data_IF_592933264343
#
_entry.id   IF_592933264343
#
_cell.length_a   1.000
_cell.length_b   1.000
_cell.length_c   1.000
_cell.angle_alpha   90.00
_cell.angle_beta   90.00
_cell.angle_gamma   90.00
#
_symmetry.space_group_name_H-M   'P 1'
#
loop_
_entity.id
_entity.type
_entity.pdbx_description
1 polymer ?
#
# COMPACT_ATOMS: atom_id res chain seq x y z
N UNK A 1 32.36 1.70 42.47
CA UNK A 1 31.91 3.40 43.24
C UNK A 1 30.33 3.10 43.51
N UNK A 2 29.91 3.45 44.73
CA UNK A 2 28.78 2.91 45.35
C UNK A 2 27.58 4.30 44.68
N UNK A 3 26.39 3.96 44.74
CA UNK A 3 25.68 4.44 45.20
C UNK A 3 24.92 6.07 44.95
N UNK A 4 23.71 6.21 44.57
CA UNK A 4 22.79 7.06 45.13
C UNK A 4 21.38 7.06 44.50
N UNK A 5 20.39 6.89 44.18
CA UNK A 5 18.72 6.70 44.81
C UNK A 5 18.13 7.52 45.21
N UNK A 6 16.80 7.79 44.83
CA UNK A 6 15.72 8.32 45.88
C UNK A 6 15.20 9.55 45.55
N UNK A 7 14.00 9.73 45.46
CA UNK A 7 12.97 10.63 45.42
C UNK A 7 11.28 10.75 44.61
N UNK A 8 10.71 9.91 44.03
CA UNK A 8 9.10 9.39 45.65
C UNK A 8 8.91 11.03 45.73
N UNK A 9 7.85 11.17 44.88
CA UNK A 9 6.38 11.45 45.83
C UNK A 9 5.11 11.81 44.84
N UNK A 10 3.75 10.58 45.21
CA UNK A 10 2.56 10.69 45.89
C UNK A 10 1.62 11.54 45.26
N UNK A 11 0.07 11.76 45.01
CA UNK A 11 -0.68 11.12 45.14
C UNK A 11 -1.55 11.66 44.54
N UNK A 12 -3.12 11.55 44.50
CA UNK A 12 -3.84 10.98 45.29
C UNK A 12 -5.12 10.42 44.05
N UNK A 13 -5.58 9.22 44.39
CA UNK A 13 -7.00 8.13 44.33
C UNK A 13 -7.91 9.60 44.50
N UNK A 14 -8.82 9.25 43.62
CA UNK A 14 -10.36 9.90 44.32
C UNK A 14 -11.37 8.73 43.70
N UNK A 15 -12.31 8.81 44.25
CA UNK A 15 -12.90 7.06 43.93
C UNK A 15 -14.87 7.50 44.20
N UNK A 16 -15.44 6.86 43.77
CA UNK A 16 -16.92 6.86 43.52
C UNK A 16 -18.15 7.77 42.86
N UNK A 17 -19.29 6.84 42.48
CA UNK A 17 -20.30 7.70 42.00
C UNK A 17 -20.82 6.74 41.06
N UNK A 18 -21.30 5.43 41.38
CA UNK A 18 -22.45 4.78 41.28
C UNK A 18 -23.97 5.01 41.84
N UNK A 19 -24.33 6.04 40.90
CA UNK A 19 -25.83 6.23 41.13
C UNK A 19 -26.75 5.29 40.50
N UNK A 20 -27.15 4.04 40.64
CA UNK A 20 -28.61 3.78 40.40
C UNK A 20 -29.64 4.72 40.25
N UNK A 21 -30.64 5.22 39.32
CA UNK A 21 -31.90 5.54 39.62
C UNK A 21 -32.68 4.84 38.27
N UNK A 22 -33.78 3.77 39.31
CA UNK A 22 -34.82 3.28 38.14
C UNK A 22 -36.22 4.42 38.12
N UNK A 23 -36.97 4.19 37.08
CA UNK A 23 -38.29 4.56 37.09
C UNK A 23 -38.50 5.29 35.82
N UNK A 24 -38.74 4.83 34.73
CA UNK A 24 -40.38 4.63 33.72
C UNK A 24 -40.95 6.16 34.13
N UNK A 25 -41.18 6.51 32.65
CA UNK A 25 -42.52 7.27 32.09
C UNK A 25 -42.14 8.46 30.97
N UNK A 26 -41.93 8.44 29.82
CA UNK A 26 -42.81 8.88 28.60
C UNK A 26 -43.48 10.62 29.27
N UNK A 27 -43.19 11.48 28.19
CA UNK A 27 -43.95 12.11 27.19
C UNK A 27 -43.09 13.69 26.62
N UNK A 28 -43.75 13.51 25.22
CA UNK A 28 -43.25 14.49 24.38
C UNK A 28 -43.43 15.89 24.52
N UNK A 29 -42.36 16.67 24.05
CA UNK A 29 -42.92 17.95 23.01
C UNK A 29 -41.52 18.22 22.21
N UNK A 30 -41.43 18.50 21.13
CA UNK A 30 -40.59 19.13 20.07
C UNK A 30 -40.42 20.00 20.10
N UNK A 31 -39.30 20.51 19.67
CA UNK A 31 -38.40 21.46 19.25
C UNK A 31 -37.60 21.27 18.28
N UNK A 32 -37.45 21.73 17.09
CA UNK A 32 -36.57 21.63 15.92
C UNK A 32 -35.19 22.77 15.95
N UNK A 33 -34.04 22.12 16.40
CA UNK A 33 -33.06 22.47 15.72
C UNK A 33 -32.44 21.68 14.78
N UNK A 34 -32.45 22.18 13.73
CA UNK A 34 -32.07 21.74 12.00
C UNK A 34 -30.50 21.75 12.50
N UNK A 35 -29.97 20.83 12.74
CA UNK A 35 -28.64 20.53 12.37
C UNK A 35 -28.46 20.34 10.64
N UNK A 36 -28.44 21.00 9.20
CA UNK A 36 -28.15 21.13 8.34
C UNK A 36 -27.07 19.47 8.37
N UNK A 37 -26.95 18.88 7.90
CA UNK A 37 -26.22 17.38 7.35
C UNK A 37 -25.76 18.30 6.18
N UNK A 38 -24.48 18.39 6.48
CA UNK A 38 -22.95 18.69 5.59
C UNK A 38 -23.37 17.54 4.76
N UNK A 39 -23.79 17.53 3.42
CA UNK A 39 -23.44 16.18 2.43
C UNK A 39 -21.66 16.71 2.38
N UNK A 40 -21.41 15.68 3.70
CA UNK A 40 -20.01 15.07 3.12
C UNK A 40 -20.28 14.29 1.90
N UNK A 41 -18.78 15.04 1.20
CA UNK A 41 -18.81 15.10 -0.68
C UNK A 41 -18.55 13.21 -0.50
N UNK A 42 -19.50 12.77 -1.28
CA UNK A 42 -19.17 11.06 -1.72
C UNK A 42 -17.78 11.35 -1.78
N UNK A 43 -16.83 10.91 -1.41
CA UNK A 43 -15.81 10.49 -1.89
C UNK A 43 -16.23 9.44 -2.98
N UNK A 44 -15.92 9.42 -3.79
CA UNK A 44 -16.30 8.50 -5.22
C UNK A 44 -15.56 6.97 -5.16
N UNK A 45 -15.91 6.37 -4.70
CA UNK A 45 -15.48 4.92 -4.38
C UNK A 45 -15.71 4.11 -5.43
N UNK A 46 -15.02 4.65 -6.18
CA UNK A 46 -14.67 4.06 -7.91
C UNK A 46 -14.53 2.61 -7.62
N UNK A 47 -14.99 1.80 -7.80
CA UNK A 47 -14.72 0.13 -7.96
C UNK A 47 -13.55 0.46 -8.43
N UNK A 48 -12.70 -0.84 -7.60
CA UNK A 48 -11.55 -1.86 -7.80
C UNK A 48 -11.10 -1.46 -9.53
N UNK A 49 -11.87 -1.80 -10.05
CA UNK A 49 -11.35 -1.94 -11.63
C UNK A 49 -11.82 -0.69 -12.40
N UNK A 50 -12.25 0.88 -11.92
CA UNK A 50 -11.83 2.17 -12.25
C UNK A 50 -10.95 2.40 -11.59
N UNK A 51 -10.68 2.31 -10.17
CA UNK A 51 -9.65 2.70 -9.84
C UNK A 51 -8.40 1.92 -10.78
N UNK A 52 -8.33 0.74 -11.10
CA UNK A 52 -7.24 -0.15 -12.20
C UNK A 52 -7.06 0.54 -13.45
N UNK A 53 -8.50 0.79 -13.90
CA UNK A 53 -8.38 2.08 -15.55
C UNK A 53 -7.69 2.64 -15.17
N UNK A 54 -7.99 4.01 -14.08
CA UNK A 54 -7.09 5.30 -14.13
C UNK A 54 -5.67 4.89 -13.87
N UNK A 55 -5.34 3.57 -13.08
CA UNK A 55 -4.23 3.60 -12.81
C UNK A 55 -2.79 3.41 -14.38
N UNK A 56 -3.74 2.45 -15.04
CA UNK A 56 -3.22 1.88 -16.23
C UNK A 56 -3.55 3.24 -17.48
N UNK A 57 -4.02 4.21 -17.39
CA UNK A 57 -4.13 5.16 -18.18
C UNK A 57 -2.73 6.39 -17.37
N UNK A 58 -3.09 6.61 -16.46
CA UNK A 58 -1.91 7.24 -16.00
C UNK A 58 -0.25 7.21 -16.11
N UNK A 59 -0.17 5.64 -16.65
CA UNK A 59 1.11 5.11 -16.24
C UNK A 59 2.05 5.57 -17.46
N UNK A 60 3.31 6.03 -17.27
CA UNK A 60 4.46 6.40 -18.28
C UNK A 60 4.81 4.75 -18.64
N UNK A 61 5.47 4.24 -19.45
CA UNK A 61 5.93 3.50 -20.18
C UNK A 61 7.57 3.54 -19.24
N UNK A 62 7.76 2.58 -18.53
CA UNK A 62 9.30 2.67 -17.81
C UNK A 62 10.74 2.99 -18.38
N UNK A 63 11.23 3.51 -17.84
CA UNK A 63 12.90 3.54 -18.77
C UNK A 63 13.90 3.47 -17.96
N UNK A 64 14.30 2.69 -17.72
CA UNK A 64 15.29 2.40 -16.93
C UNK A 64 16.66 3.36 -16.67
N UNK A 65 16.96 3.62 -17.89
CA UNK A 65 18.03 5.29 -17.87
C UNK A 65 17.24 6.24 -16.97
N UNK A 66 16.15 6.46 -16.86
CA UNK A 66 15.32 7.62 -15.93
C UNK A 66 15.56 7.13 -14.95
N UNK A 67 15.25 5.78 -14.57
CA UNK A 67 14.86 5.06 -13.45
C UNK A 67 15.96 4.67 -12.34
N UNK A 68 16.74 4.61 -12.87
CA UNK A 68 18.29 4.48 -12.49
C UNK A 68 18.97 5.74 -12.17
N UNK A 69 19.13 6.57 -12.86
CA UNK A 69 19.37 8.08 -13.05
C UNK A 69 18.52 8.91 -11.80
N UNK A 70 17.53 8.37 -11.25
CA UNK A 70 16.63 9.34 -9.97
C UNK A 70 15.90 10.46 -10.49
N UNK A 71 15.44 9.99 -11.88
CA UNK A 71 14.43 11.21 -12.56
C UNK A 71 13.15 11.04 -12.81
N UNK A 72 13.18 9.58 -11.82
CA UNK A 72 11.50 9.61 -11.59
C UNK A 72 11.27 10.42 -10.54
N UNK A 73 10.30 11.17 -9.85
CA UNK A 73 10.10 11.28 -8.33
C UNK A 73 9.08 9.87 -7.92
N UNK A 74 9.20 10.21 -6.43
CA UNK A 74 8.46 9.01 -6.29
C UNK A 74 7.07 8.73 -6.00
N UNK A 75 6.62 8.10 -6.50
CA UNK A 75 4.84 7.88 -6.17
C UNK A 75 4.55 7.81 -7.63
N UNK A 76 5.35 8.65 -9.21
CA UNK A 76 5.24 8.77 -10.65
C UNK A 76 4.51 7.21 -10.92
N UNK A 77 3.44 7.33 -11.70
CA UNK A 77 3.05 6.07 -12.30
C UNK A 77 3.51 5.60 -13.38
N UNK A 78 4.11 4.19 -13.28
CA UNK A 78 4.75 3.51 -14.54
C UNK A 78 3.77 2.36 -14.74
N UNK A 79 4.34 2.14 -16.41
CA UNK A 79 4.09 0.64 -16.86
C UNK A 79 5.50 -0.07 -17.22
N UNK A 80 5.39 -1.34 -16.91
CA UNK A 80 6.60 -1.78 -17.41
C UNK A 80 6.29 -3.41 -17.78
N UNK A 81 6.81 -4.07 -18.84
CA UNK A 81 6.15 -5.11 -19.53
C UNK A 81 7.45 -5.62 -19.48
N UNK A 82 7.19 -7.18 -18.87
CA UNK A 82 9.49 -7.59 -19.00
C UNK A 82 9.47 -9.34 -18.58
N UNK A 83 10.21 -9.76 -18.09
CA UNK A 83 10.46 -11.51 -18.00
C UNK A 83 10.40 -11.42 -16.96
N UNK A 84 10.04 -12.09 -15.70
CA UNK A 84 10.73 -12.39 -14.41
C UNK A 84 11.62 -13.28 -14.15
N UNK A 85 12.68 -12.47 -14.08
CA UNK A 85 13.78 -13.66 -13.56
C UNK A 85 14.36 -14.37 -12.17
N UNK A 86 13.07 -13.56 -11.21
CA UNK A 86 13.79 -14.56 -9.91
C UNK A 86 12.57 -13.99 -9.12
N UNK A 87 12.61 -14.68 -8.52
CA UNK A 87 11.23 -13.97 -7.23
C UNK A 87 12.20 -13.88 -6.14
N UNK A 88 11.80 -12.99 -4.83
CA UNK A 88 12.26 -12.77 -4.01
C UNK A 88 11.98 -13.23 -2.54
N UNK A 89 12.82 -13.67 -2.07
CA UNK A 89 12.06 -14.01 -0.82
C UNK A 89 12.16 -12.65 0.40
N UNK A 90 10.77 -12.30 0.49
CA UNK A 90 10.53 -11.19 1.43
C UNK A 90 10.03 -11.36 2.54
N UNK A 91 10.34 -10.67 3.55
CA UNK A 91 10.01 -11.13 5.00
C UNK A 91 8.37 -10.04 4.73
N UNK A 92 7.88 -8.86 4.14
CA UNK A 92 7.55 -7.46 4.61
C UNK A 92 6.16 -7.68 3.20
N UNK A 93 6.61 -8.13 1.57
CA UNK A 93 5.58 -7.83 0.79
C UNK A 93 6.79 -8.90 -0.26
N UNK A 94 5.62 -9.55 -0.84
CA UNK A 94 6.19 -10.53 -2.25
C UNK A 94 6.67 -9.69 -3.08
N UNK A 95 8.08 -9.62 -4.10
CA UNK A 95 8.30 -9.02 -4.89
C UNK A 95 9.07 -9.82 -5.46
N UNK A 96 9.48 -9.57 -7.13
CA UNK A 96 10.43 -10.17 -7.74
C UNK A 96 11.21 -9.19 -8.73
N UNK A 97 12.17 -9.88 -9.43
CA UNK A 97 13.07 -8.81 -10.49
C UNK A 97 12.56 -9.14 -11.76
N UNK A 98 12.26 -8.15 -12.30
CA UNK A 98 11.74 -7.79 -13.69
C UNK A 98 12.87 -7.25 -14.74
N UNK A 99 13.19 -8.28 -15.77
CA UNK A 99 13.67 -7.77 -16.76
C UNK A 99 13.06 -7.47 -18.17
N UNK A 100 13.28 -5.99 -18.73
CA UNK A 100 12.85 -5.34 -19.34
C UNK A 100 13.31 -5.50 -20.74
N UNK A 101 12.94 -5.34 -21.88
CA UNK A 101 13.28 -5.00 -23.36
C UNK A 101 13.55 -2.90 -23.49
N UNK A 102 14.16 -2.48 -22.86
CA UNK A 102 13.79 -1.14 -23.52
C UNK A 102 15.07 -0.73 -24.81
N UNK A 103 14.47 0.00 -25.84
CA UNK A 103 15.75 0.85 -27.11
C UNK A 103 16.96 0.48 -26.74
N UNK A 104 18.23 0.35 -26.09
CA UNK A 104 19.18 0.42 -26.39
C UNK A 104 19.95 -0.69 -25.62
N UNK A 105 19.00 -1.47 -24.58
CA UNK A 105 19.39 -2.26 -23.51
C UNK A 105 18.28 -3.43 -22.88
N UNK A 106 18.02 -3.40 -21.88
CA UNK A 106 18.02 -4.16 -20.75
C UNK A 106 17.77 -2.93 -19.56
N UNK A 107 16.27 -3.25 -18.76
CA UNK A 107 16.11 -2.58 -17.90
C UNK A 107 15.92 -3.87 -16.51
N UNK A 108 16.25 -3.39 -15.43
CA UNK A 108 15.75 -4.24 -14.37
C UNK A 108 15.54 -3.59 -13.27
N UNK A 109 13.86 -3.88 -12.92
CA UNK A 109 13.38 -3.31 -11.64
C UNK A 109 13.03 -4.69 -10.51
N UNK A 110 13.18 -3.87 -9.25
CA UNK A 110 12.48 -4.80 -8.18
C UNK A 110 11.20 -4.56 -8.04
N UNK A 111 10.21 -5.06 -8.41
CA UNK A 111 8.83 -5.14 -8.24
C UNK A 111 7.99 -6.17 -7.07
N UNK A 112 7.99 -4.68 -6.39
CA UNK A 112 7.21 -5.09 -4.79
C UNK A 112 5.45 -5.19 -5.10
N UNK A 113 4.94 -6.35 -4.90
CA UNK A 113 3.29 -6.41 -5.15
C UNK A 113 2.82 -5.91 -3.89
N UNK A 114 2.21 -4.71 -4.04
CA UNK A 114 1.30 -3.79 -3.29
C UNK A 114 0.12 -4.47 -2.83
N UNK A 115 -0.34 -5.13 -3.20
CA UNK A 115 -1.66 -6.21 -3.58
C UNK A 115 -1.78 -6.53 -2.26
N UNK A 116 -3.06 -6.64 -1.63
CA UNK A 116 -3.51 -7.68 -0.31
C UNK A 116 -4.31 -9.00 -1.23
N UNK A 117 -3.84 -10.13 -0.18
CA UNK A 117 -4.43 -11.58 -0.45
C UNK A 117 -3.18 -12.42 -1.48
N UNK A 118 -1.84 -11.83 -1.91
CA UNK A 118 -1.20 -12.35 -2.50
C UNK A 118 -0.53 -13.46 -1.37
N UNK A 119 -0.66 -14.80 -2.30
CA UNK A 119 0.34 -15.75 -1.82
C UNK A 119 1.72 -15.93 -2.44
N UNK A 120 2.83 -16.48 -1.60
CA UNK A 120 4.17 -16.80 -2.10
C UNK A 120 5.07 -17.73 -1.40
N UNK A 121 5.61 -18.72 -2.29
CA UNK A 121 6.41 -19.40 -2.30
C UNK A 121 7.73 -19.20 -3.07
N UNK A 122 8.56 -20.08 -2.76
CA UNK A 122 10.17 -20.22 -3.59
C UNK A 122 9.58 -20.11 -4.93
N UNK A 123 9.00 -20.97 -5.70
CA UNK A 123 8.56 -20.82 -6.66
C UNK A 123 7.33 -20.27 -7.40
N UNK A 124 6.59 -19.65 -7.07
CA UNK A 124 5.67 -19.13 -7.70
C UNK A 124 4.55 -18.16 -6.60
N UNK A 125 4.05 -17.19 -7.32
CA UNK A 125 3.55 -15.84 -6.54
C UNK A 125 2.01 -15.85 -7.14
N UNK A 126 1.39 -15.86 -6.18
CA UNK A 126 -0.22 -16.16 -6.44
C UNK A 126 -1.10 -14.84 -6.30
N UNK A 127 -1.53 -14.29 -7.01
CA UNK A 127 -2.18 -13.23 -7.09
C UNK A 127 -3.77 -13.53 -6.61
N UNK A 128 -4.42 -12.53 -5.96
CA UNK A 128 -5.83 -12.74 -5.28
C UNK A 128 -6.72 -13.19 -6.83
N UNK A 129 -6.63 -12.47 -7.59
CA UNK A 129 -7.36 -13.29 -8.96
C UNK A 129 -7.00 -14.56 -9.56
N UNK A 130 -5.94 -15.16 -9.20
CA UNK A 130 -5.51 -16.29 -9.44
C UNK A 130 -4.30 -16.34 -10.41
N UNK A 131 -3.94 -14.98 -11.18
CA UNK A 131 -2.75 -14.88 -11.52
C UNK A 131 -1.98 -15.54 -10.70
N UNK A 132 -1.05 -16.39 -11.36
CA UNK A 132 0.24 -17.45 -11.28
C UNK A 132 1.47 -16.70 -11.87
N UNK A 133 2.41 -15.84 -11.38
CA UNK A 133 3.73 -15.45 -11.58
C UNK A 133 5.15 -16.73 -11.26
N UNK A 134 5.58 -17.09 -12.19
CA UNK A 134 6.85 -17.44 -11.38
C UNK A 134 7.57 -17.18 -12.46
N UNK A 135 9.28 -17.61 -12.38
CA UNK A 135 10.49 -17.23 -13.18
C UNK A 135 10.12 -17.44 -14.50
N UNK A 136 10.48 -17.03 -15.54
CA UNK A 136 10.29 -17.03 -17.13
C UNK A 136 9.11 -16.34 -17.15
N UNK A 137 8.08 -15.90 -16.44
CA UNK A 137 6.77 -15.69 -16.95
C UNK A 137 6.82 -14.13 -17.83
N UNK A 138 6.04 -13.88 -18.86
CA UNK A 138 6.07 -12.57 -18.77
C UNK A 138 4.77 -11.81 -18.66
N UNK A 139 5.24 -10.96 -18.05
CA UNK A 139 3.70 -9.82 -17.03
C UNK A 139 3.91 -8.26 -17.67
N UNK A 140 2.98 -7.73 -17.41
CA UNK A 140 2.60 -6.16 -17.47
C UNK A 140 2.35 -5.94 -16.19
N UNK A 141 3.16 -4.96 -15.12
CA UNK A 141 2.93 -4.15 -14.24
C UNK A 141 2.53 -3.06 -14.56
N UNK A 142 1.86 -2.47 -13.71
CA UNK A 142 1.39 -0.77 -13.29
C UNK A 142 1.63 -0.37 -12.44
N UNK A 143 2.34 0.83 -11.02
CA UNK A 143 2.60 0.68 -10.28
C UNK A 143 3.06 2.18 -10.13
N UNK A 144 3.88 2.03 -8.75
CA UNK A 144 4.16 3.68 -8.51
C UNK A 144 5.79 3.34 -8.37
N UNK A 145 6.43 4.60 -8.76
CA UNK A 145 8.21 4.39 -8.69
C UNK A 145 8.38 4.50 -7.32
N UNK A 146 9.33 3.84 -6.65
CA UNK A 146 9.62 3.53 -4.87
C UNK A 146 10.92 3.93 -5.01
N UNK A 147 11.47 4.49 -5.51
CA UNK A 147 13.21 4.67 -5.37
C UNK A 147 13.62 3.45 -5.77
N UNK A 148 14.89 3.54 -5.11
CA UNK A 148 16.15 2.40 -5.36
C UNK A 148 15.69 1.88 -4.19
N UNK A 149 16.02 0.41 -4.61
CA UNK A 149 15.98 -0.66 -3.04
C UNK A 149 17.56 -0.93 -2.58
N UNK A 150 17.60 -1.46 -1.82
CA UNK A 150 19.05 -1.28 -0.98
C UNK A 150 20.05 -2.03 -1.89
N UNK A 151 19.79 -2.53 -2.89
CA UNK A 151 20.77 -3.04 -3.82
C UNK A 151 21.27 -1.91 -4.79
N UNK A 152 20.49 -0.78 -4.81
CA UNK A 152 20.60 -0.07 -5.66
C UNK A 152 19.77 0.37 -6.99
N UNK A 153 18.80 -1.09 -6.95
CA UNK A 153 18.11 -1.27 -8.15
C UNK A 153 16.79 -0.47 -7.91
N UNK A 154 16.24 0.34 -9.18
CA UNK A 154 15.00 0.71 -8.93
C UNK A 154 13.58 -0.29 -8.91
N UNK A 155 12.97 0.45 -7.83
CA UNK A 155 11.72 -0.28 -7.23
C UNK A 155 10.58 0.23 -7.96
N UNK A 156 9.50 -0.72 -8.29
CA UNK A 156 8.39 -0.20 -8.42
C UNK A 156 7.30 -1.13 -7.40
N UNK A 157 6.82 -0.12 -6.61
CA UNK A 157 5.23 -0.52 -6.03
C UNK A 157 4.17 -0.94 -7.00
N UNK A 158 3.99 -2.48 -7.59
CA UNK A 158 2.35 -2.81 -8.14
C UNK A 158 1.37 -3.08 -7.28
N UNK A 159 0.53 -2.15 -8.36
CA UNK A 159 -0.78 -2.19 -8.02
C UNK A 159 -1.86 -3.23 -8.76
N UNK A 160 -1.01 -3.32 -10.32
CA UNK A 160 -2.29 -3.90 -11.11
C UNK A 160 -0.67 -4.72 -11.97
N UNK A 161 -0.96 -5.86 -12.02
CA UNK A 161 -0.26 -7.13 -12.78
C UNK A 161 -1.31 -7.97 -13.61
N UNK A 162 -0.97 -8.02 -14.66
CA UNK A 162 -1.39 -8.94 -16.01
C UNK A 162 -0.57 -9.43 -16.50
N UNK A 163 -0.72 -10.68 -17.19
CA UNK A 163 -0.08 -11.74 -18.24
C UNK A 163 -0.54 -11.42 -19.47
#
# INVERSE_FOLDING_TARGET
MYKKLIGICIGSTLLLGLTACDSSKQSESSEKANVKSQPETKKDLTSQDELNKKIKQDAEEVSFVKANGGQYEKGKRLKATGTVDLLLKSSALPSFVLSTNENDGKGMYTIQIAQSGVQSNENEITLKSGLKISKGATVTIYGAYDEKDKTGMPKISATVIEQ
#
